data_IF_732148924075
#
_entry.id   IF_732148924075
#
_cell.length_a   1.000
_cell.length_b   1.000
_cell.length_c   1.000
_cell.angle_alpha   90.00
_cell.angle_beta   90.00
_cell.angle_gamma   90.00
#
_symmetry.space_group_name_H-M   'P 1'
#
loop_
_entity.id
_entity.type
_entity.pdbx_description
1 polymer ?
#
# COMPACT_ATOMS: atom_id res chain seq x y z
N UNK A 1 -13.44 24.34 33.08
CA UNK A 1 -12.75 25.40 32.31
C UNK A 1 -11.67 25.26 32.00
N UNK A 2 -11.34 24.26 31.14
CA UNK A 2 -9.37 23.60 31.45
C UNK A 2 -9.25 23.04 29.89
N UNK A 3 -10.53 23.02 28.87
CA UNK A 3 -9.95 22.39 27.78
C UNK A 3 -10.20 22.94 26.65
N UNK A 4 -10.99 24.24 26.73
CA UNK A 4 -11.17 25.01 25.62
C UNK A 4 -10.43 26.08 25.43
N UNK A 5 -9.32 25.96 26.78
CA UNK A 5 -8.01 27.53 26.84
C UNK A 5 -6.79 26.29 26.50
N UNK A 6 -7.21 25.28 26.18
CA UNK A 6 -5.76 23.93 25.88
C UNK A 6 -5.82 24.21 24.01
N UNK A 7 -6.79 24.61 23.69
CA UNK A 7 -7.26 24.17 22.12
C UNK A 7 -6.82 25.32 21.60
N UNK A 8 -6.74 26.53 21.98
CA UNK A 8 -6.65 28.32 21.83
C UNK A 8 -5.14 28.26 22.13
N UNK A 9 -4.79 27.58 23.10
CA UNK A 9 -3.06 27.44 23.11
C UNK A 9 -2.67 26.66 21.77
N UNK A 10 -3.17 25.37 21.99
CA UNK A 10 -2.63 24.90 20.89
C UNK A 10 -2.75 25.16 19.15
N UNK A 11 -3.33 26.12 18.90
CA UNK A 11 -3.90 26.76 17.62
C UNK A 11 -2.74 28.38 17.87
N UNK A 12 -2.28 28.71 18.58
CA UNK A 12 -1.78 29.67 19.17
C UNK A 12 -0.15 28.66 18.59
N UNK A 13 0.52 27.97 19.51
CA UNK A 13 1.23 27.21 19.26
C UNK A 13 2.11 26.95 17.19
N UNK A 14 0.52 26.74 17.19
CA UNK A 14 0.45 26.78 15.46
C UNK A 14 0.65 27.69 14.51
N UNK A 15 0.32 28.86 14.82
CA UNK A 15 0.62 30.11 14.30
C UNK A 15 2.05 30.89 14.31
N UNK A 16 2.34 30.78 15.63
CA UNK A 16 4.61 30.49 15.80
C UNK A 16 5.37 29.80 15.27
N UNK A 17 4.97 29.07 14.82
CA UNK A 17 5.50 28.33 13.78
C UNK A 17 5.81 28.48 12.48
N UNK A 18 5.06 29.98 12.25
CA UNK A 18 4.87 29.87 10.49
C UNK A 18 5.89 31.76 10.79
N UNK A 19 6.34 32.29 11.89
CA UNK A 19 6.83 33.39 11.88
C UNK A 19 8.42 33.78 11.77
N UNK A 20 9.66 32.50 11.93
CA UNK A 20 10.81 32.75 11.81
C UNK A 20 11.48 31.62 11.00
N UNK A 21 11.37 32.26 9.62
CA UNK A 21 12.46 31.23 8.72
C UNK A 21 13.87 31.42 9.08
N UNK A 22 14.22 31.41 9.99
CA UNK A 22 16.30 31.60 9.97
C UNK A 22 16.64 30.81 11.57
N UNK A 23 16.20 29.58 11.37
CA UNK A 23 17.43 28.87 11.52
C UNK A 23 17.67 27.60 10.63
N UNK A 24 18.85 27.83 9.85
CA UNK A 24 18.73 26.33 9.01
C UNK A 24 19.72 25.60 9.68
N UNK A 25 18.77 24.79 10.08
CA UNK A 25 19.19 23.47 10.75
C UNK A 25 20.16 22.72 9.15
N UNK A 26 21.21 22.79 9.16
CA UNK A 26 22.21 21.98 8.93
C UNK A 26 22.00 20.33 9.37
N UNK A 27 21.53 19.72 8.43
CA UNK A 27 20.78 18.43 8.24
C UNK A 27 21.96 17.83 8.72
N UNK A 28 22.96 17.13 10.02
CA UNK A 28 23.69 16.51 9.94
C UNK A 28 23.61 15.44 9.08
N UNK A 29 24.79 15.17 8.22
CA UNK A 29 24.92 14.43 6.84
C UNK A 29 25.22 13.09 7.16
N UNK A 30 24.58 12.09 7.68
CA UNK A 30 24.86 10.37 7.89
C UNK A 30 26.23 9.82 7.42
N UNK A 31 26.55 9.59 8.27
CA UNK A 31 28.00 9.00 7.62
C UNK A 31 28.34 7.32 8.59
N UNK A 32 28.09 6.35 8.02
CA UNK A 32 27.93 5.19 7.94
C UNK A 32 29.50 4.76 8.28
N UNK A 33 30.66 5.26 7.96
CA UNK A 33 31.58 4.96 8.38
C UNK A 33 32.06 5.70 10.00
N UNK A 34 31.96 6.73 9.87
CA UNK A 34 31.75 7.27 11.23
C UNK A 34 31.11 6.26 12.05
N UNK A 35 30.04 5.85 12.14
CA UNK A 35 29.45 5.13 12.77
C UNK A 35 29.84 3.78 13.15
N UNK A 36 30.94 3.58 11.98
CA UNK A 36 31.54 2.35 12.00
C UNK A 36 31.09 0.82 11.07
N UNK A 37 30.05 0.98 10.31
CA UNK A 37 29.18 0.46 9.36
C UNK A 37 30.44 0.19 8.24
N UNK A 38 30.98 -1.60 7.77
CA UNK A 38 31.77 -1.85 6.93
C UNK A 38 30.86 -1.29 5.87
N UNK A 39 31.52 -2.35 4.67
CA UNK A 39 31.09 -2.90 2.95
C UNK A 39 31.42 -4.10 2.97
N UNK A 40 30.25 -5.12 2.16
CA UNK A 40 30.42 -6.03 2.16
C UNK A 40 31.28 -6.37 0.23
N UNK A 41 31.95 -7.39 -0.02
CA UNK A 41 31.93 -7.71 -0.88
C UNK A 41 31.07 -7.99 -2.46
N UNK A 42 30.82 -6.88 -3.12
CA UNK A 42 29.77 -6.78 -4.42
C UNK A 42 30.54 -7.15 -5.19
N UNK A 43 29.49 -7.96 -6.64
CA UNK A 43 30.32 -8.59 -7.56
C UNK A 43 29.42 -8.15 -8.66
N UNK A 44 29.06 -7.65 -9.67
CA UNK A 44 28.13 -7.59 -10.85
C UNK A 44 28.91 -8.27 -12.47
N UNK A 45 27.72 -8.98 -12.65
CA UNK A 45 28.48 -9.51 -13.75
C UNK A 45 26.82 -9.61 -14.89
N UNK A 46 27.11 -8.95 -15.78
CA UNK A 46 27.81 -8.58 -17.01
C UNK A 46 28.03 -7.34 -16.16
N UNK A 47 29.04 -6.61 -16.70
CA UNK A 47 29.14 -5.54 -16.67
C UNK A 47 28.79 -4.20 -17.53
N UNK A 48 28.31 -4.80 -18.87
CA UNK A 48 27.82 -4.40 -19.76
C UNK A 48 26.85 -5.27 -20.71
N UNK A 49 26.40 -4.77 -21.48
CA UNK A 49 25.01 -5.67 -22.74
C UNK A 49 23.66 -5.20 -22.96
N UNK A 50 23.29 -5.33 -24.09
CA UNK A 50 22.33 -5.06 -25.11
C UNK A 50 21.50 -5.10 -23.93
N UNK A 51 19.72 -4.38 -24.36
CA UNK A 51 18.52 -4.65 -23.74
C UNK A 51 18.46 -6.08 -23.97
N UNK A 52 17.75 -6.79 -22.53
CA UNK A 52 17.44 -7.80 -22.56
C UNK A 52 18.60 -8.97 -21.88
N UNK A 53 19.88 -8.19 -21.60
CA UNK A 53 21.14 -8.86 -20.62
C UNK A 53 20.88 -9.19 -19.38
N UNK A 54 20.74 -10.60 -19.14
CA UNK A 54 20.78 -10.87 -17.44
C UNK A 54 21.87 -10.47 -16.83
N UNK A 55 21.48 -9.69 -15.53
CA UNK A 55 22.27 -9.03 -14.31
C UNK A 55 22.37 -9.68 -13.30
N UNK A 56 22.99 -10.24 -13.14
CA UNK A 56 23.58 -10.94 -11.59
C UNK A 56 24.50 -10.02 -10.93
N UNK A 57 23.91 -9.80 -9.66
CA UNK A 57 25.30 -8.83 -8.40
C UNK A 57 25.12 -9.96 -7.33
N UNK A 58 26.26 -10.19 -7.01
CA UNK A 58 26.84 -11.11 -5.70
C UNK A 58 27.02 -10.37 -4.51
N UNK A 59 26.33 -10.37 -3.56
CA UNK A 59 26.92 -9.95 -2.30
C UNK A 59 27.14 -10.65 -0.68
N UNK A 60 28.17 -10.51 -0.77
CA UNK A 60 29.30 -11.49 0.02
C UNK A 60 29.83 -11.01 1.14
N UNK A 61 30.11 -11.66 2.61
CA UNK A 61 30.99 -11.31 3.54
C UNK A 61 30.51 -9.54 4.06
N UNK A 62 29.29 -9.97 4.62
CA UNK A 62 28.64 -8.98 5.12
C UNK A 62 29.65 -8.63 6.73
N UNK A 63 30.03 -6.81 6.73
CA UNK A 63 30.54 -7.07 8.12
C UNK A 63 29.51 -7.00 9.07
N UNK A 64 29.80 -7.91 10.40
CA UNK A 64 29.55 -7.43 11.70
C UNK A 64 28.80 -5.92 12.02
N UNK A 65 27.61 -5.46 12.39
CA UNK A 65 27.08 -3.92 12.59
C UNK A 65 27.83 -3.61 14.15
N UNK A 66 28.04 -2.40 13.76
CA UNK A 66 28.93 -1.88 15.42
C UNK A 66 28.12 -1.80 16.59
N UNK A 67 28.17 -2.10 17.79
CA UNK A 67 27.70 -2.25 18.97
C UNK A 67 26.93 -1.35 19.26
N UNK A 68 26.05 -0.89 19.77
CA UNK A 68 25.09 0.21 20.44
C UNK A 68 24.75 1.09 19.03
N UNK A 69 24.08 0.37 17.48
CA UNK A 69 24.03 1.48 17.17
C UNK A 69 22.50 1.26 16.57
N UNK A 70 21.96 2.61 16.01
CA UNK A 70 20.63 2.59 15.89
C UNK A 70 19.55 1.64 15.24
N UNK A 71 18.93 1.03 15.46
CA UNK A 71 17.95 -0.03 15.51
C UNK A 71 17.08 0.16 13.77
N UNK A 72 17.77 1.33 13.05
CA UNK A 72 16.78 1.49 11.61
C UNK A 72 17.74 1.29 10.48
N UNK A 73 19.24 1.23 10.65
CA UNK A 73 19.93 1.04 9.69
C UNK A 73 19.99 -0.29 9.07
N UNK A 74 19.90 0.12 8.02
CA UNK A 74 20.11 -0.98 6.77
C UNK A 74 20.89 -0.65 5.51
N UNK A 75 20.88 -1.49 4.53
CA UNK A 75 22.13 -1.89 3.51
C UNK A 75 21.27 -1.51 2.05
N UNK A 76 21.20 -0.98 1.18
CA UNK A 76 20.27 -0.87 0.27
C UNK A 76 21.24 -0.68 -0.98
N UNK A 77 20.70 -1.13 -2.01
CA UNK A 77 20.87 -0.80 -3.66
C UNK A 77 19.82 -0.22 -4.52
N UNK A 78 20.27 0.79 -5.22
CA UNK A 78 19.74 1.66 -5.80
C UNK A 78 20.14 1.39 -7.75
N UNK A 79 18.75 1.19 -8.12
CA UNK A 79 18.80 0.80 -9.75
C UNK A 79 18.34 1.80 -10.08
N UNK A 80 19.55 2.42 -11.68
CA UNK A 80 19.08 3.14 -12.01
C UNK A 80 18.46 2.91 -13.20
N UNK A 81 18.07 1.65 -13.51
CA UNK A 81 17.73 1.34 -15.17
C UNK A 81 15.94 1.42 -15.19
N UNK A 82 15.65 1.45 -13.85
CA UNK A 82 13.67 1.43 -13.57
C UNK A 82 13.41 3.35 -14.13
N UNK A 83 14.41 3.82 -13.34
CA UNK A 83 13.62 5.79 -13.66
C UNK A 83 14.24 5.85 -15.33
N UNK A 84 15.24 5.41 -15.98
CA UNK A 84 15.44 6.06 -17.45
C UNK A 84 14.41 5.24 -18.25
N UNK A 85 13.47 4.63 -17.82
CA UNK A 85 12.14 3.99 -18.42
C UNK A 85 11.29 5.70 -18.56
N UNK A 86 11.73 5.90 -17.55
CA UNK A 86 10.31 7.42 -17.69
C UNK A 86 9.01 6.93 -16.68
N UNK A 87 8.80 5.71 -16.18
CA UNK A 87 7.94 5.48 -15.71
C UNK A 87 7.86 6.46 -14.37
N UNK A 88 7.43 7.40 -14.21
CA UNK A 88 7.22 8.19 -13.01
C UNK A 88 6.19 7.76 -12.09
N UNK A 89 5.61 5.94 -12.19
CA UNK A 89 5.05 5.14 -11.26
C UNK A 89 6.11 4.43 -10.66
N UNK A 90 6.87 4.21 -10.99
CA UNK A 90 8.04 3.70 -10.00
C UNK A 90 8.33 4.54 -8.99
N UNK A 91 7.63 4.20 -7.48
CA UNK A 91 8.11 4.49 -6.53
C UNK A 91 9.50 5.03 -5.94
N UNK A 92 10.15 5.92 -6.57
CA UNK A 92 11.42 6.98 -5.54
C UNK A 92 11.69 6.17 -4.44
N UNK A 93 11.85 5.82 -3.76
CA UNK A 93 12.70 5.28 -2.27
C UNK A 93 13.92 5.44 -2.15
N UNK A 94 14.42 6.41 -0.71
CA UNK A 94 15.64 6.73 -0.69
C UNK A 94 16.17 7.90 -1.73
N UNK A 95 15.76 9.34 -1.25
CA UNK A 95 15.80 10.72 -1.68
C UNK A 95 15.46 10.32 -3.42
N UNK A 96 14.35 10.15 -3.74
CA UNK A 96 13.86 10.04 -5.15
C UNK A 96 14.54 9.50 -5.92
N UNK A 97 15.30 8.09 -5.92
CA UNK A 97 15.61 7.28 -6.87
C UNK A 97 15.38 6.43 -6.37
N UNK A 98 15.08 5.12 -7.62
CA UNK A 98 14.47 4.01 -6.75
C UNK A 98 15.88 3.04 -6.29
N UNK A 99 15.34 2.76 -5.20
CA UNK A 99 16.04 1.97 -3.98
C UNK A 99 15.53 0.74 -3.58
N UNK A 100 16.03 -0.39 -3.19
CA UNK A 100 15.69 -1.97 -2.52
C UNK A 100 16.25 -2.17 -1.38
N UNK A 101 15.83 -2.48 0.07
CA UNK A 101 16.92 -3.11 0.88
C UNK A 101 17.35 -4.07 0.69
N UNK A 102 18.75 -4.31 0.54
CA UNK A 102 19.63 -5.69 0.88
C UNK A 102 19.43 -6.48 1.73
N UNK A 103 19.69 -6.01 3.19
CA UNK A 103 19.94 -6.06 4.74
C UNK A 103 19.41 -5.91 5.07
N UNK A 104 18.15 -6.16 5.74
CA UNK A 104 17.34 -5.51 7.13
C UNK A 104 18.25 -5.26 8.50
N UNK A 105 17.75 -4.39 9.43
CA UNK A 105 18.43 -4.48 10.48
C UNK A 105 18.25 -5.57 11.69
N UNK A 106 17.28 -6.32 11.04
CA UNK A 106 17.13 -7.35 11.95
C UNK A 106 18.14 -8.77 11.62
N UNK A 107 18.02 -8.75 9.94
CA UNK A 107 19.61 -9.83 9.47
C UNK A 107 21.00 -9.25 9.90
N UNK A 108 20.91 -8.16 10.02
CA UNK A 108 22.25 -7.77 10.39
C UNK A 108 22.78 -7.81 11.84
N UNK A 109 21.73 -7.55 12.37
CA UNK A 109 21.85 -7.88 14.18
C UNK A 109 21.87 -9.22 14.90
N UNK A 110 21.44 -10.41 14.24
CA UNK A 110 21.28 -11.37 14.14
C UNK A 110 22.36 -12.31 13.66
N UNK A 111 23.42 -11.82 12.83
CA UNK A 111 24.31 -12.39 12.57
C UNK A 111 24.17 -13.13 11.31
N UNK A 112 22.95 -12.94 10.89
CA UNK A 112 22.25 -13.72 9.83
C UNK A 112 22.52 -13.03 8.57
N UNK A 113 23.77 -12.63 7.84
CA UNK A 113 23.86 -11.88 7.07
C UNK A 113 24.55 -13.12 5.81
N UNK A 114 23.77 -13.77 5.69
CA UNK A 114 23.83 -14.97 4.39
C UNK A 114 23.78 -13.94 3.32
N UNK A 115 25.06 -14.85 2.09
CA UNK A 115 25.48 -14.43 0.85
C UNK A 115 23.84 -13.72 0.19
N UNK A 116 23.99 -12.60 -0.62
CA UNK A 116 22.35 -12.65 -1.30
C UNK A 116 23.15 -12.58 -2.90
N UNK A 117 22.24 -13.56 -4.00
CA UNK A 117 22.39 -13.35 -5.14
C UNK A 117 21.15 -12.29 -5.81
N UNK A 118 21.70 -11.00 -6.42
CA UNK A 118 20.32 -10.46 -7.28
C UNK A 118 20.54 -10.60 -8.47
N UNK A 119 19.19 -11.00 -9.20
CA UNK A 119 18.97 -11.19 -10.58
C UNK A 119 17.87 -10.29 -11.34
N UNK A 120 18.22 -9.52 -11.98
CA UNK A 120 17.00 -9.02 -13.34
C UNK A 120 17.55 -8.90 -14.77
N UNK A 121 16.72 -8.94 -15.47
CA UNK A 121 16.82 -8.82 -17.33
C UNK A 121 16.46 -7.21 -17.26
N UNK A 122 17.71 -6.56 -18.10
CA UNK A 122 17.43 -5.43 -19.13
C UNK A 122 16.13 -5.60 -19.66
N UNK A 123 15.55 -4.13 -19.38
CA UNK A 123 13.81 -4.31 -20.54
C UNK A 123 14.45 -4.38 -21.68
N UNK A 124 13.59 -5.15 -22.75
CA UNK A 124 13.74 -5.68 -24.03
C UNK A 124 12.49 -5.92 -24.71
N UNK A 125 12.04 -5.13 -25.64
CA UNK A 125 10.78 -6.26 -26.47
C UNK A 125 11.26 -7.20 -26.85
N UNK A 126 12.30 -7.50 -26.98
CA UNK A 126 12.46 -9.50 -26.77
C UNK A 126 12.69 -9.43 -25.62
N UNK A 127 12.49 -9.38 -24.64
CA UNK A 127 11.89 -9.90 -23.38
C UNK A 127 11.52 -11.43 -23.39
N UNK A 128 11.15 -12.60 -23.12
CA UNK A 128 9.84 -13.43 -23.36
C UNK A 128 8.54 -12.50 -22.40
N UNK A 129 7.37 -13.10 -22.70
CA UNK A 129 6.67 -12.55 -21.84
C UNK A 129 6.28 -13.24 -20.68
N UNK A 130 5.85 -12.24 -19.80
CA UNK A 130 4.92 -12.58 -18.28
C UNK A 130 4.71 -13.96 -18.29
N UNK A 131 4.73 -14.53 -17.60
CA UNK A 131 4.37 -15.91 -17.17
C UNK A 131 4.07 -15.97 -16.23
N UNK A 132 2.10 -16.45 -15.92
CA UNK A 132 1.41 -16.37 -14.33
C UNK A 132 1.92 -17.64 -13.85
N UNK A 133 2.68 -17.33 -12.78
CA UNK A 133 2.46 -18.32 -11.21
C UNK A 133 1.78 -17.90 -9.59
N UNK A 134 1.26 -18.53 -9.71
CA UNK A 134 0.68 -18.64 -8.14
C UNK A 134 -0.56 -17.42 -8.28
N UNK A 135 -1.08 -17.12 -9.34
CA UNK A 135 -2.04 -15.81 -9.50
C UNK A 135 -1.64 -14.39 -9.67
N UNK A 136 -0.24 -14.50 -9.69
CA UNK A 136 0.94 -12.96 -9.86
C UNK A 136 1.59 -13.27 -11.76
N UNK A 137 1.61 -11.92 -12.14
CA UNK A 137 2.56 -12.18 -13.39
C UNK A 137 4.04 -12.24 -12.43
N UNK A 138 4.79 -13.14 -13.58
CA UNK A 138 6.56 -13.19 -13.26
C UNK A 138 7.01 -12.63 -14.82
N UNK A 139 7.81 -11.66 -14.57
CA UNK A 139 8.76 -11.43 -15.83
C UNK A 139 10.68 -11.92 -15.70
N UNK A 140 11.52 -11.74 -16.56
CA UNK A 140 13.02 -11.61 -16.19
C UNK A 140 13.36 -10.23 -15.94
N UNK A 141 12.31 -9.95 -16.09
CA UNK A 141 12.95 -8.30 -15.52
C UNK A 141 12.67 -8.32 -14.10
N UNK A 142 11.51 -8.65 -13.60
CA UNK A 142 11.87 -8.83 -12.24
C UNK A 142 12.84 -9.43 -11.43
N UNK A 143 12.74 -8.12 -9.96
CA UNK A 143 14.40 -8.34 -9.39
C UNK A 143 13.85 -9.26 -8.30
N UNK A 144 15.07 -10.52 -8.71
CA UNK A 144 14.84 -11.34 -7.87
C UNK A 144 16.16 -11.23 -6.34
N UNK A 145 15.95 -11.35 -5.11
CA UNK A 145 16.90 -12.16 -4.46
C UNK A 145 16.74 -13.47 -3.91
N UNK A 146 18.21 -13.81 -3.65
CA UNK A 146 18.13 -15.44 -3.89
C UNK A 146 16.86 -15.80 -3.80
N UNK A 147 16.31 -16.08 -5.51
CA UNK A 147 15.31 -16.73 -6.15
C UNK A 147 13.92 -15.93 -6.10
N UNK A 148 13.35 -15.18 -4.76
CA UNK A 148 12.39 -14.63 -4.42
C UNK A 148 12.25 -13.22 -5.38
N UNK A 149 11.60 -13.02 -5.59
CA UNK A 149 10.73 -11.45 -6.18
C UNK A 149 10.34 -10.72 -5.29
N UNK A 150 11.36 -9.39 -5.35
CA UNK A 150 11.22 -8.60 -4.28
C UNK A 150 10.63 -7.26 -4.65
N UNK A 151 10.77 -7.05 -6.29
CA UNK A 151 10.43 -6.22 -7.20
C UNK A 151 9.65 -6.88 -8.34
N UNK A 152 8.66 -6.31 -8.91
CA UNK A 152 7.35 -6.68 -10.29
C UNK A 152 7.88 -5.63 -11.33
N UNK A 153 8.26 -5.87 -12.63
CA UNK A 153 8.27 -5.31 -13.19
C UNK A 153 7.74 -5.56 -14.45
N UNK A 154 6.76 -6.92 -14.46
CA UNK A 154 5.79 -7.70 -15.45
C UNK A 154 5.43 -7.02 -16.63
N UNK A 155 4.72 -5.88 -16.24
CA UNK A 155 4.23 -4.67 -17.02
C UNK A 155 4.80 -4.19 -18.05
N UNK A 156 5.95 -3.72 -17.80
CA UNK A 156 6.85 -3.07 -18.85
C UNK A 156 8.46 -4.07 -19.52
N UNK A 157 8.53 -4.67 -19.07
CA UNK A 157 9.41 -5.95 -18.83
C UNK A 157 9.94 -6.03 -20.46
N UNK A 158 8.40 -5.99 -21.32
CA UNK A 158 8.64 -5.93 -22.53
C UNK A 158 8.26 -4.74 -23.69
N UNK A 159 7.80 -3.86 -23.12
CA UNK A 159 7.46 -2.62 -23.80
C UNK A 159 7.99 -2.05 -24.81
N UNK A 160 9.53 -1.66 -23.95
CA UNK A 160 10.56 -1.23 -24.93
C UNK A 160 12.03 -1.35 -24.37
N UNK A 161 13.14 -0.96 -25.19
CA UNK A 161 14.28 -1.49 -24.90
C UNK A 161 14.99 -0.31 -23.72
N UNK A 162 15.80 -0.91 -23.05
CA UNK A 162 16.32 -0.20 -21.98
C UNK A 162 17.14 0.94 -22.64
N UNK A 163 17.38 2.32 -22.51
CA UNK A 163 17.80 3.31 -23.27
C UNK A 163 19.45 2.99 -23.38
N UNK A 164 20.13 3.45 -24.24
CA UNK A 164 21.89 3.21 -24.30
C UNK A 164 22.20 4.11 -23.20
N UNK A 165 23.86 3.65 -22.72
CA UNK A 165 24.11 4.83 -21.76
C UNK A 165 24.76 4.34 -20.86
N UNK A 166 25.37 4.57 -19.69
CA UNK A 166 25.82 4.30 -18.54
C UNK A 166 24.93 4.95 -17.37
N UNK A 167 24.66 3.41 -16.57
CA UNK A 167 24.00 3.56 -15.08
C UNK A 167 24.80 3.22 -14.38
N UNK A 168 24.52 3.81 -13.16
CA UNK A 168 25.09 3.38 -11.71
C UNK A 168 24.52 3.20 -11.12
N UNK A 169 24.59 1.71 -10.71
CA UNK A 169 24.56 0.95 -9.65
C UNK A 169 24.49 1.27 -8.11
N UNK A 170 24.12 1.97 -7.17
CA UNK A 170 24.70 2.46 -5.85
C UNK A 170 24.74 1.52 -4.88
N UNK A 171 24.92 1.58 -3.70
CA UNK A 171 24.60 1.01 -2.67
C UNK A 171 25.26 1.82 -1.36
N UNK A 172 24.75 1.89 -0.24
CA UNK A 172 24.23 2.51 0.44
C UNK A 172 23.93 1.99 1.63
N UNK A 173 24.77 2.77 2.94
CA UNK A 173 23.56 2.52 4.08
C UNK A 173 22.92 3.61 4.32
N UNK A 174 21.55 3.53 4.79
CA UNK A 174 20.40 4.46 5.15
C UNK A 174 19.28 3.89 5.89
N UNK A 175 18.43 5.12 6.72
CA UNK A 175 18.14 4.78 7.76
C UNK A 175 16.47 4.60 7.42
N UNK A 176 15.78 3.75 7.79
CA UNK A 176 14.55 3.30 6.70
C UNK A 176 13.68 4.31 7.05
N UNK A 177 12.90 4.94 6.15
CA UNK A 177 11.96 6.08 5.82
C UNK A 177 12.42 7.23 6.72
N UNK A 178 13.72 7.41 6.52
CA UNK A 178 14.14 9.08 6.50
C UNK A 178 14.78 9.14 4.80
N UNK A 179 15.42 10.46 4.70
CA UNK A 179 15.95 10.81 3.54
C UNK A 179 17.30 10.83 3.62
N UNK A 180 18.39 10.12 4.92
CA UNK A 180 19.44 10.35 5.01
C UNK A 180 20.14 8.64 4.67
N UNK A 181 20.89 9.01 3.51
CA UNK A 181 21.50 8.24 3.09
C UNK A 181 23.33 8.44 2.73
N UNK A 182 23.71 6.81 3.10
CA UNK A 182 25.44 7.23 2.52
C UNK A 182 25.73 6.16 1.62
N UNK A 183 26.02 7.43 0.56
CA UNK A 183 26.62 5.77 -1.05
C UNK A 183 28.06 5.62 -0.57
N UNK A 184 28.35 4.29 -0.50
CA UNK A 184 29.53 3.86 -0.18
C UNK A 184 30.08 3.06 -1.27
N UNK A 185 29.65 2.75 -2.26
CA UNK A 185 30.02 1.70 -3.63
C UNK A 185 28.72 2.22 -4.83
N UNK A 186 29.65 2.93 -5.81
CA UNK A 186 29.04 2.79 -7.31
C UNK A 186 29.53 2.16 -8.24
N UNK A 187 28.92 1.24 -8.84
CA UNK A 187 29.09 0.22 -9.92
C UNK A 187 28.58 0.89 -11.24
N UNK A 188 29.12 1.08 -12.40
CA UNK A 188 28.74 1.78 -13.57
C UNK A 188 28.47 -0.08 -14.42
N UNK A 189 27.34 0.09 -14.96
CA UNK A 189 26.51 -0.80 -16.21
C UNK A 189 26.41 -0.35 -17.45
N UNK A 190 27.22 -0.59 -18.44
CA UNK A 190 26.66 -0.22 -20.05
C UNK A 190 25.57 -0.66 -20.84
N UNK A 191 24.95 -0.27 -20.92
CA UNK A 191 23.98 -0.63 -21.87
C UNK A 191 24.40 -0.74 -23.63
N UNK A 192 24.51 -1.39 -23.83
CA UNK A 192 25.06 -1.35 -25.60
C UNK A 192 23.98 -1.59 -26.68
N UNK A 193 24.24 -1.91 -27.48
CA UNK A 193 23.59 -1.63 -28.76
C UNK A 193 23.41 -3.50 -28.89
N UNK A 194 22.12 -3.48 -29.17
CA UNK A 194 22.24 -5.18 -29.90
C UNK A 194 22.59 -5.16 -31.36
N UNK A 195 24.00 -6.43 -30.66
CA UNK A 195 24.71 -6.74 -32.08
C UNK A 195 23.69 -7.79 -32.77
N UNK A 196 22.82 -7.22 -34.07
CA UNK A 196 21.91 -7.73 -34.83
C UNK A 196 22.41 -9.51 -35.04
N UNK A 197 21.86 -10.06 -34.65
CA UNK A 197 22.01 -11.35 -35.00
C UNK A 197 20.00 -11.81 -34.87
N UNK A 198 19.57 -11.52 -35.97
CA UNK A 198 18.26 -11.96 -35.60
C UNK A 198 17.56 -13.27 -34.78
N UNK A 199 17.82 -13.05 -33.53
CA UNK A 199 16.85 -13.68 -33.04
C UNK A 199 15.57 -14.18 -33.30
N UNK A 200 14.69 -14.74 -33.73
CA UNK A 200 13.67 -15.74 -33.90
C UNK A 200 12.85 -15.09 -32.10
N UNK A 201 12.07 -14.62 -32.10
CA UNK A 201 11.23 -14.55 -31.19
C UNK A 201 10.98 -15.06 -30.40
N UNK A 202 11.65 -15.44 -29.15
CA UNK A 202 11.01 -16.32 -27.83
C UNK A 202 10.12 -16.79 -27.76
N UNK A 203 9.01 -17.94 -27.92
CA UNK A 203 7.97 -18.08 -28.41
C UNK A 203 8.01 -18.32 -27.19
N UNK A 204 7.43 -18.02 -26.11
CA UNK A 204 6.87 -18.39 -24.65
C UNK A 204 6.04 -19.81 -24.78
N UNK A 205 6.32 -20.99 -23.90
CA UNK A 205 6.17 -22.59 -24.05
C UNK A 205 4.37 -21.89 -23.62
N UNK A 206 4.16 -21.08 -23.02
CA UNK A 206 2.48 -21.07 -22.81
C UNK A 206 2.00 -20.78 -24.48
N UNK A 207 2.61 -19.54 -24.81
CA UNK A 207 2.30 -19.01 -26.48
C UNK A 207 1.99 -20.69 -27.06
N UNK A 208 2.48 -21.10 -26.95
CA UNK A 208 2.67 -22.25 -27.86
C UNK A 208 1.51 -23.53 -27.34
N UNK A 209 1.29 -23.60 -26.13
CA UNK A 209 0.21 -24.57 -25.60
C UNK A 209 -1.15 -23.67 -25.82
N UNK A 210 -1.71 -22.64 -26.02
CA UNK A 210 -2.63 -21.45 -25.92
C UNK A 210 -2.61 -21.62 -27.21
N UNK A 211 -1.75 -21.35 -28.37
CA UNK A 211 -1.96 -21.70 -30.01
C UNK A 211 -2.92 -23.17 -30.70
N UNK A 212 -1.90 -24.08 -29.56
CA UNK A 212 -1.92 -25.91 -29.69
C UNK A 212 -3.65 -25.45 -29.81
N UNK A 213 -3.87 -25.52 -28.31
CA UNK A 213 -5.43 -25.53 -27.88
C UNK A 213 -6.69 -24.81 -28.46
N UNK A 214 -6.54 -23.40 -28.79
CA UNK A 214 -6.63 -22.78 -29.53
C UNK A 214 -7.31 -23.10 -31.06
N UNK A 215 -6.46 -24.06 -31.52
CA UNK A 215 -6.33 -24.78 -33.24
C UNK A 215 -6.74 -25.73 -32.81
N UNK A 216 -7.01 -26.58 -31.36
CA UNK A 216 -7.62 -27.69 -31.02
C UNK A 216 -7.02 -29.06 -31.45
N UNK A 217 -5.40 -28.51 -31.69
CA UNK A 217 -4.23 -29.81 -31.81
C UNK A 217 -4.12 -30.54 -30.59
N UNK A 218 -4.61 -29.91 -29.26
CA UNK A 218 -4.69 -30.49 -27.78
C UNK A 218 -5.56 -30.68 -27.20
N UNK A 219 -6.29 -31.57 -26.14
CA UNK A 219 -7.71 -31.53 -25.70
C UNK A 219 -7.21 -30.48 -24.73
N UNK A 220 -8.36 -30.22 -23.77
CA UNK A 220 -8.68 -29.54 -22.85
C UNK A 220 -7.68 -30.09 -21.60
N UNK A 221 -8.01 -31.38 -21.06
CA UNK A 221 -7.43 -32.38 -20.17
C UNK A 221 -5.74 -31.70 -20.30
N UNK A 222 -5.15 -32.06 -21.94
CA UNK A 222 -3.93 -31.83 -22.31
C UNK A 222 -3.11 -30.49 -21.83
N UNK A 223 -3.96 -29.77 -21.82
CA UNK A 223 -4.07 -28.25 -22.13
C UNK A 223 -3.85 -27.59 -20.13
N UNK A 224 -4.89 -28.09 -19.45
CA UNK A 224 -4.85 -27.67 -18.51
C UNK A 224 -3.72 -28.73 -17.95
N UNK A 225 -2.91 -29.86 -18.22
CA UNK A 225 -2.20 -30.81 -17.48
C UNK A 225 -0.54 -29.99 -17.91
N UNK A 226 -0.20 -28.79 -19.43
CA UNK A 226 0.62 -28.74 -19.57
C UNK A 226 1.35 -27.33 -18.63
N UNK A 227 -0.39 -26.13 -18.84
CA UNK A 227 0.00 -25.58 -17.81
C UNK A 227 0.38 -25.62 -16.48
N UNK A 228 -0.34 -26.75 -16.19
CA UNK A 228 0.23 -26.68 -14.69
C UNK A 228 1.50 -27.31 -14.28
N UNK A 229 2.09 -28.10 -15.40
CA UNK A 229 3.59 -28.31 -15.21
C UNK A 229 4.67 -26.97 -15.43
N UNK A 230 3.99 -26.05 -16.08
CA UNK A 230 4.34 -25.02 -16.29
C UNK A 230 4.14 -24.05 -14.82
N UNK A 231 3.52 -24.54 -13.98
CA UNK A 231 3.19 -23.76 -12.47
C UNK A 231 1.90 -22.72 -12.63
N UNK A 232 0.99 -22.67 -13.50
CA UNK A 232 -0.49 -21.98 -12.99
C UNK A 232 -1.24 -22.77 -12.10
N UNK A 233 -1.83 -22.08 -11.69
CA UNK A 233 -2.88 -22.56 -10.37
C UNK A 233 -4.20 -22.82 -10.72
N UNK A 234 -5.36 -23.15 -10.50
CA UNK A 234 -6.45 -23.06 -10.68
C UNK A 234 -7.14 -22.07 -11.36
N UNK A 235 -6.52 -21.27 -10.72
CA UNK A 235 -7.40 -19.66 -11.02
C UNK A 235 -6.69 -18.91 -12.35
N UNK A 236 -5.14 -19.19 -12.51
CA UNK A 236 -4.85 -18.75 -13.94
C UNK A 236 -4.61 -19.49 -14.80
N UNK A 237 -5.26 -20.96 -14.47
CA UNK A 237 -5.74 -21.87 -15.72
C UNK A 237 -7.50 -21.74 -15.88
N UNK A 238 -8.11 -20.67 -14.95
CA UNK A 238 -9.43 -20.32 -15.38
C UNK A 238 -9.50 -19.26 -16.12
N UNK A 239 -8.44 -17.90 -16.07
CA UNK A 239 -8.45 -16.68 -16.57
C UNK A 239 -7.42 -17.19 -18.15
N UNK A 240 -6.75 -18.02 -17.75
CA UNK A 240 -6.46 -18.36 -19.42
C UNK A 240 -7.27 -19.32 -20.63
N UNK A 241 -8.53 -19.67 -19.89
CA UNK A 241 -9.84 -20.28 -20.59
C UNK A 241 -10.24 -19.05 -20.65
N UNK A 242 -10.51 -18.24 -20.52
CA UNK A 242 -11.30 -16.76 -20.29
C UNK A 242 -10.64 -16.01 -21.76
N UNK A 243 -9.29 -15.57 -21.74
CA UNK A 243 -8.61 -15.10 -22.64
C UNK A 243 -8.83 -15.48 -23.86
N UNK A 244 -8.78 -17.28 -23.81
CA UNK A 244 -8.98 -17.66 -25.04
C UNK A 244 -10.94 -17.96 -25.31
N UNK A 245 -11.64 -17.33 -24.84
CA UNK A 245 -12.81 -17.49 -25.14
C UNK A 245 -13.81 -18.58 -25.34
N UNK A 246 -13.43 -19.42 -24.05
CA UNK A 246 -12.96 -21.18 -23.97
C UNK A 246 -13.92 -21.28 -22.35
N UNK A 247 -14.42 -20.46 -21.98
CA UNK A 247 -15.21 -20.48 -20.71
C UNK A 247 -16.63 -21.31 -21.03
N UNK A 248 -17.68 -22.08 -20.61
CA UNK A 248 -18.49 -22.19 -20.20
C UNK A 248 -19.25 -21.30 -19.93
N UNK A 249 -20.50 -20.57 -20.70
CA UNK A 249 -20.76 -19.66 -19.76
C UNK A 249 -21.89 -20.24 -18.81
N UNK A 250 -21.36 -20.13 -17.28
CA UNK A 250 -22.28 -20.05 -16.36
C UNK A 250 -23.06 -19.01 -16.45
N UNK A 251 -24.03 -18.87 -16.42
CA UNK A 251 -24.93 -18.09 -15.50
C UNK A 251 -24.81 -18.83 -13.83
N UNK A 252 -24.84 -18.11 -13.07
CA UNK A 252 -24.38 -18.94 -11.80
C UNK A 252 -25.88 -19.77 -11.37
N UNK A 253 -26.35 -20.94 -11.68
CA UNK A 253 -26.79 -21.96 -10.93
C UNK A 253 -26.46 -22.76 -9.45
N UNK A 254 -26.86 -22.64 -8.72
CA UNK A 254 -26.58 -23.10 -7.41
C UNK A 254 -27.16 -24.58 -7.54
N UNK A 255 -26.00 -25.45 -7.63
CA UNK A 255 -26.45 -27.11 -7.33
C UNK A 255 -27.15 -27.22 -6.30
N UNK A 256 -27.92 -28.10 -6.57
CA UNK A 256 -28.87 -28.74 -5.76
C UNK A 256 -28.93 -28.91 -4.51
N UNK A 257 -27.14 -29.51 -4.35
CA UNK A 257 -27.06 -29.45 -2.47
C UNK A 257 -26.87 -27.82 -2.00
N UNK A 258 -26.53 -26.62 -2.69
CA UNK A 258 -26.46 -25.85 -2.20
C UNK A 258 -27.63 -24.74 -2.06
N UNK A 259 -28.94 -25.45 -3.29
CA UNK A 259 -29.95 -24.68 -2.64
C UNK A 259 -30.30 -25.11 -1.27
N UNK A 260 -30.66 -26.60 -1.37
CA UNK A 260 -30.90 -27.44 -0.02
C UNK A 260 -30.17 -26.56 0.97
N UNK A 261 -28.59 -27.08 1.36
CA UNK A 261 -28.23 -25.66 2.46
C UNK A 261 -28.76 -24.26 2.69
N UNK A 262 -28.95 -23.66 1.84
CA UNK A 262 -29.38 -22.56 2.00
C UNK A 262 -30.75 -22.93 2.39
N UNK A 263 -32.12 -23.22 2.15
CA UNK A 263 -33.25 -23.23 2.44
C UNK A 263 -33.19 -23.85 3.93
N UNK A 264 -32.11 -24.65 4.15
CA UNK A 264 -31.82 -25.42 5.71
C UNK A 264 -31.42 -24.20 6.69
N UNK A 265 -30.37 -23.69 6.32
CA UNK A 265 -29.97 -22.36 6.81
C UNK A 265 -30.91 -21.25 7.00
N UNK A 266 -31.79 -20.85 6.01
CA UNK A 266 -33.27 -20.15 6.27
C UNK A 266 -33.58 -20.54 7.48
N UNK A 267 -34.20 -21.82 7.48
CA UNK A 267 -35.26 -22.79 8.26
C UNK A 267 -34.57 -22.61 9.51
N UNK A 268 -32.96 -22.82 10.09
CA UNK A 268 -32.47 -22.68 10.90
C UNK A 268 -32.64 -21.28 11.77
N UNK A 269 -32.45 -20.24 10.78
CA UNK A 269 -32.20 -18.94 11.26
C UNK A 269 -33.50 -18.90 11.39
N UNK A 270 -34.48 -18.73 11.11
CA UNK A 270 -35.74 -18.17 11.94
C UNK A 270 -36.26 -18.95 12.65
N UNK A 271 -36.13 -20.14 13.06
CA UNK A 271 -36.24 -21.40 14.26
C UNK A 271 -35.13 -20.93 15.54
N UNK A 272 -34.37 -20.23 15.24
CA UNK A 272 -33.50 -19.53 16.27
C UNK A 272 -33.91 -18.42 16.37
N UNK A 273 -34.91 -16.78 15.64
CA UNK A 273 -34.95 -15.85 15.78
C UNK A 273 -36.31 -16.01 16.71
N UNK A 274 -37.02 -17.77 16.54
CA UNK A 274 -38.59 -17.64 16.94
C UNK A 274 -38.28 -17.48 18.65
N UNK A 275 -36.95 -18.68 18.60
CA UNK A 275 -36.33 -19.07 20.60
C UNK A 275 -36.04 -17.63 20.81
N UNK A 276 -35.21 -16.65 20.03
CA UNK A 276 -34.87 -15.76 20.83
C UNK A 276 -35.88 -14.45 21.29
N UNK A 277 -37.15 -14.45 20.53
CA UNK A 277 -38.25 -13.73 20.68
C UNK A 277 -38.88 -14.28 22.10
N UNK A 278 -39.20 -15.64 22.20
CA UNK A 278 -40.04 -16.30 23.64
C UNK A 278 -38.87 -15.85 24.97
N UNK A 279 -37.73 -16.07 24.43
CA UNK A 279 -36.97 -15.60 25.50
C UNK A 279 -36.88 -13.69 26.27
N UNK A 280 -37.25 -13.23 25.25
CA UNK A 280 -37.39 -11.42 25.16
C UNK A 280 -38.63 -11.69 26.35
N UNK A 281 -39.65 -12.18 26.07
CA UNK A 281 -40.98 -11.72 26.74
C UNK A 281 -41.08 -12.77 27.93
N UNK A 282 -40.39 -13.26 28.61
CA UNK A 282 -40.01 -14.06 30.16
C UNK A 282 -39.18 -13.31 30.98
N UNK A 283 -38.60 -12.52 30.88
CA UNK A 283 -37.51 -11.54 31.51
C UNK A 283 -37.96 -10.44 31.97
N UNK A 284 -39.39 -9.78 32.32
CA UNK A 284 -40.02 -8.83 32.96
C UNK A 284 -40.59 -9.22 33.86
N UNK A 285 -40.66 -9.79 35.30
CA UNK A 285 -40.84 -9.58 36.25
C UNK A 285 -40.11 -10.29 37.21
N UNK A 286 -39.27 -9.82 37.62
CA UNK A 286 -38.83 -9.65 39.10
C UNK A 286 -37.53 -9.50 39.33
N UNK A 287 -37.29 -8.26 40.54
CA UNK A 287 -36.13 -8.11 41.53
C UNK A 287 -35.47 -6.62 41.39
N UNK A 288 -35.98 -5.63 41.94
CA UNK A 288 -35.49 -4.85 42.90
C UNK A 288 -34.35 -5.10 43.98
N UNK A 289 -32.83 -4.38 43.58
CA UNK A 289 -32.51 -4.45 44.86
C UNK A 289 -30.64 -5.41 45.23
N UNK A 290 -29.69 -4.33 45.06
CA UNK A 290 -28.78 -4.43 46.23
C UNK A 290 -27.29 -4.98 45.73
N UNK A 291 -26.50 -4.26 46.84
CA UNK A 291 -25.36 -4.07 46.62
C UNK A 291 -24.57 -5.41 47.10
N UNK A 292 -23.36 -5.50 46.06
CA UNK A 292 -21.87 -6.33 46.93
C UNK A 292 -21.31 -6.49 45.41
N UNK A 293 -20.02 -5.98 46.16
CA UNK A 293 -18.19 -6.67 45.52
C UNK A 293 -17.91 -7.82 46.13
N UNK A 294 -17.63 -8.71 45.41
CA UNK A 294 -16.36 -9.14 45.84
C UNK A 294 -15.66 -9.23 44.57
N UNK A 295 -13.89 -9.16 45.33
CA UNK A 295 -12.79 -8.94 44.55
C UNK A 295 -12.54 -10.64 44.42
N UNK A 296 -11.01 -10.65 43.45
CA UNK A 296 -10.36 -12.00 43.49
C UNK A 296 -10.82 -12.80 42.71
N UNK A 297 -10.27 -13.18 41.34
CA UNK A 297 -9.25 -14.73 41.46
C UNK A 297 -8.30 -14.54 40.03
N UNK A 298 -6.92 -15.10 40.45
CA UNK A 298 -5.97 -14.90 39.82
C UNK A 298 -6.04 -16.15 38.39
N UNK A 299 -5.72 -15.42 37.43
CA UNK A 299 -5.23 -16.48 36.56
C UNK A 299 -4.37 -15.84 35.14
N UNK A 300 -2.84 -15.66 35.53
CA UNK A 300 -2.00 -15.32 34.11
C UNK A 300 -2.40 -16.66 33.19
N UNK A 301 -2.71 -15.57 32.11
CA UNK A 301 -2.65 -16.14 30.81
C UNK A 301 -1.90 -15.29 29.95
N UNK A 302 -0.87 -15.79 29.53
CA UNK A 302 0.32 -15.01 28.79
C UNK A 302 -0.30 -14.90 27.48
N UNK A 303 -1.26 -14.05 26.76
CA UNK A 303 -1.57 -13.90 25.93
C UNK A 303 -0.86 -13.15 24.55
N UNK A 304 -0.23 -13.90 24.17
CA UNK A 304 0.72 -13.47 22.99
C UNK A 304 -0.29 -12.41 22.16
N UNK A 305 -0.14 -10.99 21.98
CA UNK A 305 -0.56 -10.29 21.26
C UNK A 305 -0.09 -9.88 20.02
N UNK A 306 -0.83 -10.75 19.12
CA UNK A 306 -0.62 -10.14 17.67
C UNK A 306 -0.97 -9.32 17.15
N UNK A 307 0.40 -8.25 17.04
CA UNK A 307 -0.05 -7.28 15.88
C UNK A 307 -0.52 -7.18 14.96
N UNK A 308 -1.77 -7.12 15.32
CA UNK A 308 -2.72 -6.89 13.61
C UNK A 308 -2.20 -5.82 13.29
N UNK A 309 -1.60 -5.97 11.87
CA UNK A 309 -1.55 -4.79 10.89
C UNK A 309 -2.93 -3.86 11.01
N UNK A 310 -3.24 -2.82 11.90
CA UNK A 310 -4.23 -2.17 11.72
C UNK A 310 -4.62 -1.89 10.50
N UNK A 311 -5.58 -2.42 9.69
CA UNK A 311 -6.48 -2.26 8.46
C UNK A 311 -6.20 -0.78 9.01
N UNK A 312 -6.12 0.16 7.60
CA UNK A 312 -6.25 1.59 7.45
C UNK A 312 -7.72 1.76 7.31
N UNK A 313 -8.49 2.11 8.48
CA UNK A 313 -9.96 2.40 9.06
C UNK A 313 -9.74 3.90 9.16
N UNK A 314 -10.97 4.44 8.89
CA UNK A 314 -11.76 5.93 8.72
C UNK A 314 -12.12 6.60 10.47
N UNK A 315 -10.88 6.09 11.25
CA UNK A 315 -11.18 6.26 12.74
C UNK A 315 -12.05 7.35 13.19
N UNK A 316 -11.84 8.87 13.37
CA UNK A 316 -12.75 10.15 13.40
C UNK A 316 -14.09 9.78 13.06
N UNK A 317 -14.31 9.44 11.79
CA UNK A 317 -15.33 9.08 11.08
C UNK A 317 -16.37 8.29 12.00
N UNK A 318 -15.54 6.91 12.07
CA UNK A 318 -16.24 5.93 12.89
C UNK A 318 -16.66 6.45 14.07
N UNK A 319 -15.66 6.99 14.78
CA UNK A 319 -15.94 7.44 16.40
C UNK A 319 -17.61 8.81 16.24
N UNK A 320 -17.45 9.69 15.09
CA UNK A 320 -18.47 10.49 15.08
C UNK A 320 -19.89 9.67 14.58
N UNK A 321 -20.16 8.52 13.76
CA UNK A 321 -21.11 8.92 13.71
C UNK A 321 -21.47 6.89 14.31
N UNK A 322 -20.25 6.30 14.82
CA UNK A 322 -20.91 5.20 15.98
C UNK A 322 -20.61 3.60 15.35
N UNK A 323 -20.01 3.44 14.21
CA UNK A 323 -20.29 2.41 13.51
C UNK A 323 -19.40 2.35 12.40
N UNK A 324 -18.27 1.43 11.65
CA UNK A 324 -17.65 1.60 10.77
C UNK A 324 -18.58 1.10 9.76
N UNK A 325 -20.07 0.93 9.89
CA UNK A 325 -20.96 0.27 8.89
C UNK A 325 -21.88 2.06 8.82
N UNK A 326 -21.67 2.99 8.99
CA UNK A 326 -22.47 3.73 8.71
C UNK A 326 -21.97 4.84 7.49
N UNK A 327 -23.23 4.51 6.61
CA UNK A 327 -23.54 5.41 5.38
C UNK A 327 -22.21 6.54 5.11
N UNK A 328 -22.17 7.56 6.10
CA UNK A 328 -21.06 8.41 5.57
C UNK A 328 -19.40 8.10 5.65
N UNK A 329 -19.24 6.56 6.63
CA UNK A 329 -18.52 5.91 6.70
C UNK A 329 -18.10 5.41 5.18
N UNK A 330 -19.31 4.23 4.70
CA UNK A 330 -19.13 3.49 3.52
C UNK A 330 -18.72 4.70 2.50
N UNK A 331 -19.45 5.52 2.71
CA UNK A 331 -19.34 6.75 1.54
C UNK A 331 -17.69 7.03 1.34
N UNK A 332 -17.21 7.40 2.35
CA UNK A 332 -15.46 7.75 2.38
C UNK A 332 -14.34 6.24 2.06
N UNK A 333 -15.00 4.89 2.42
CA UNK A 333 -14.85 4.19 1.46
C UNK A 333 -14.71 3.90 0.09
N UNK A 334 -15.91 3.89 -0.15
CA UNK A 334 -15.88 4.05 -1.72
C UNK A 334 -15.38 5.12 -2.35
N UNK A 335 -15.51 6.31 -1.84
CA UNK A 335 -14.79 7.39 -2.17
C UNK A 335 -12.87 7.00 -2.44
N UNK A 336 -12.49 6.76 -1.62
CA UNK A 336 -11.34 6.30 -1.33
C UNK A 336 -10.73 5.02 -2.13
N UNK A 337 -11.27 3.95 -2.39
CA UNK A 337 -11.42 2.71 -3.08
C UNK A 337 -11.78 2.40 -4.48
N UNK A 338 -13.05 3.87 -4.81
CA UNK A 338 -13.46 3.51 -5.97
C UNK A 338 -12.72 4.50 -7.19
N UNK A 339 -12.43 5.98 -6.38
CA UNK A 339 -12.01 6.94 -7.03
C UNK A 339 -10.56 7.54 -6.90
N UNK A 340 -10.31 7.59 -5.54
CA UNK A 340 -8.56 7.94 -5.16
C UNK A 340 -7.85 7.01 -5.41
N UNK A 341 -8.08 5.63 -5.44
CA UNK A 341 -7.15 4.44 -5.95
C UNK A 341 -7.32 3.93 -7.38
N UNK A 342 -8.17 4.16 -8.09
CA UNK A 342 -8.14 4.01 -9.55
C UNK A 342 -7.33 5.06 -10.34
N UNK A 343 -6.66 6.32 -9.33
CA UNK A 343 -6.00 7.11 -9.89
C UNK A 343 -4.23 7.22 -9.19
N UNK A 344 -3.35 7.56 -9.89
CA UNK A 344 -2.15 7.34 -9.03
C UNK A 344 -2.23 8.97 -8.12
N UNK A 345 -2.56 10.08 -8.89
CA UNK A 345 -2.44 11.00 -8.03
C UNK A 345 -3.21 10.69 -6.93
N UNK A 346 -4.60 10.14 -7.20
CA UNK A 346 -5.24 9.84 -5.58
C UNK A 346 -4.66 9.12 -5.06
N UNK A 347 -3.64 8.18 -5.03
CA UNK A 347 -3.22 7.38 -4.54
C UNK A 347 -2.03 7.64 -3.81
N UNK A 348 -1.07 8.94 -4.48
CA UNK A 348 0.06 9.92 -4.07
C UNK A 348 -0.39 10.34 -2.94
N UNK A 349 -1.75 10.75 -2.91
CA UNK A 349 -2.56 12.26 -1.75
C UNK A 349 -2.77 11.43 -0.97
N UNK A 350 -3.21 9.76 -1.04
CA UNK A 350 -3.94 9.13 0.05
C UNK A 350 -2.73 8.71 0.94
N UNK A 351 -1.64 8.03 0.52
CA UNK A 351 -0.54 8.16 1.08
C UNK A 351 -0.07 8.61 2.14
N UNK A 352 0.22 10.19 1.73
CA UNK A 352 0.44 11.47 2.84
C UNK A 352 -0.20 11.77 3.45
N UNK A 353 -1.93 11.73 2.66
CA UNK A 353 -2.98 11.92 4.00
C UNK A 353 -2.66 10.62 5.25
N UNK A 354 -2.58 9.62 5.08
CA UNK A 354 -2.59 8.58 5.56
C UNK A 354 -1.79 8.87 6.64
N UNK A 355 -0.31 9.02 6.32
CA UNK A 355 0.72 9.21 6.83
C UNK A 355 0.39 10.25 8.11
N UNK A 356 -0.31 11.66 7.65
CA UNK A 356 -0.71 12.68 8.74
C UNK A 356 -1.81 12.43 9.69
N UNK A 357 -2.99 12.12 8.95
CA UNK A 357 -4.08 11.60 9.31
C UNK A 357 -3.58 10.25 10.28
N UNK A 358 -3.32 8.98 10.47
CA UNK A 358 -2.86 8.22 11.57
C UNK A 358 -1.98 8.85 12.70
N UNK A 359 -1.60 9.94 12.40
CA UNK A 359 -0.51 10.30 13.61
C UNK A 359 -1.30 11.20 14.96
N UNK A 360 -2.42 11.48 14.39
CA UNK A 360 -3.27 11.81 15.38
C UNK A 360 -4.92 11.48 15.55
N UNK A 361 -5.28 10.79 14.44
CA UNK A 361 -7.06 10.48 14.88
C UNK A 361 -6.92 9.43 15.31
N UNK A 362 -6.13 8.58 16.13
CA UNK A 362 -6.57 8.00 17.50
C UNK A 362 -6.86 8.63 18.57
N UNK A 363 -6.03 9.51 18.66
CA UNK A 363 -6.31 10.58 20.16
C UNK A 363 -7.81 11.30 19.88
N UNK A 364 -7.94 11.96 18.61
CA UNK A 364 -9.26 12.37 18.68
C UNK A 364 -10.68 11.43 18.62
N UNK A 365 -10.19 10.37 18.21
CA UNK A 365 -11.46 9.41 17.88
C UNK A 365 -11.44 9.13 19.57
N UNK A 366 -10.52 9.04 20.54
CA UNK A 366 -10.33 8.81 21.96
C UNK A 366 -11.37 9.41 22.62
N UNK A 367 -11.19 10.98 22.25
CA UNK A 367 -11.68 12.08 22.98
C UNK A 367 -13.18 12.36 22.43
N UNK A 368 -13.45 11.81 21.04
CA UNK A 368 -14.86 11.61 20.62
C UNK A 368 -15.99 10.58 21.29
N UNK A 369 -15.29 9.61 22.12
CA UNK A 369 -15.83 8.12 23.02
C UNK A 369 -15.69 8.90 24.37
N UNK A 370 -14.91 10.00 24.45
CA UNK A 370 -15.10 10.21 26.09
C UNK A 370 -16.06 11.10 26.27
N UNK A 371 -16.54 11.85 24.43
CA UNK A 371 -17.44 13.00 25.60
C UNK A 371 -18.49 12.98 24.12
N UNK A 372 -19.77 12.93 24.50
CA UNK A 372 -20.81 12.89 23.85
C UNK A 372 -20.96 14.47 23.08
N UNK A 373 -20.43 15.52 23.61
CA UNK A 373 -20.73 17.10 23.29
C UNK A 373 -19.57 17.12 21.86
N UNK A 374 -17.81 16.72 22.60
CA UNK A 374 -16.81 17.01 21.12
C UNK A 374 -17.15 16.22 20.06
N UNK A 375 -17.51 14.71 20.26
CA UNK A 375 -18.30 14.13 19.36
C UNK A 375 -19.52 14.47 18.29
N UNK A 376 -20.48 15.93 18.66
CA UNK A 376 -21.18 16.29 17.62
C UNK A 376 -20.65 17.25 17.38
N UNK A 377 -19.90 18.16 18.10
CA UNK A 377 -19.04 18.83 17.55
C UNK A 377 -18.22 18.71 16.13
N UNK A 378 -17.27 17.76 16.43
CA UNK A 378 -16.60 17.12 15.31
C UNK A 378 -17.21 16.30 13.86
N UNK A 379 -18.53 16.04 14.46
CA UNK A 379 -19.13 15.48 13.24
C UNK A 379 -19.73 16.48 12.48
N UNK A 380 -20.25 17.84 13.33
CA UNK A 380 -20.93 18.87 12.90
C UNK A 380 -19.81 19.54 11.53
N UNK A 381 -18.41 19.71 12.89
CA UNK A 381 -17.50 19.64 11.62
C UNK A 381 -17.11 19.19 10.00
N UNK A 382 -16.74 17.65 10.32
CA UNK A 382 -17.10 17.59 9.48
C UNK A 382 -17.75 17.19 8.45
N UNK A 383 -18.82 17.18 8.87
CA UNK A 383 -20.27 17.20 7.54
C UNK A 383 -19.77 18.32 6.19
N UNK A 384 -19.60 18.99 6.36
CA UNK A 384 -19.22 19.90 4.57
C UNK A 384 -18.25 19.17 4.12
N UNK A 385 -17.29 18.94 4.61
CA UNK A 385 -16.33 17.88 3.84
C UNK A 385 -16.91 16.64 3.41
N UNK A 386 -18.17 15.59 4.04
CA UNK A 386 -18.23 15.08 3.31
C UNK A 386 -19.52 15.18 2.41
N UNK A 387 -19.69 16.06 2.24
CA UNK A 387 -21.02 16.90 1.38
C UNK A 387 -20.24 17.16 -0.25
N UNK A 388 -18.67 18.01 0.27
CA UNK A 388 -18.05 18.08 -0.73
C UNK A 388 -17.33 16.56 -1.44
N UNK A 389 -17.21 16.15 -1.13
CA UNK A 389 -16.61 14.88 -1.36
C UNK A 389 -17.31 13.85 -2.36
N UNK A 390 -18.57 13.47 -1.71
CA UNK A 390 -19.79 13.36 -2.91
C UNK A 390 -19.74 13.58 -4.09
N UNK A 391 -19.20 14.87 -4.24
CA UNK A 391 -19.64 15.76 -5.59
C UNK A 391 -18.13 14.39 -6.68
N UNK A 392 -17.22 14.19 -5.75
CA UNK A 392 -16.37 13.05 -6.77
C UNK A 392 -17.16 11.63 -7.45
N UNK A 393 -17.98 11.84 -6.93
CA UNK A 393 -18.82 9.95 -6.68
C UNK A 393 -19.90 10.15 -8.46
N UNK A 394 -19.87 11.65 -8.43
CA UNK A 394 -20.89 12.42 -9.84
C UNK A 394 -19.69 12.24 -11.08
N UNK A 395 -18.94 13.10 -11.01
CA UNK A 395 -17.65 13.22 -11.16
C UNK A 395 -17.07 11.83 -11.86
N UNK A 396 -17.37 11.99 -14.02
CA UNK A 396 -16.92 11.12 -14.30
C UNK A 396 -15.11 11.14 -14.71
N UNK A 397 -14.59 10.88 -13.62
CA UNK A 397 -12.96 11.18 -13.74
C UNK A 397 -12.48 9.93 -14.41
N UNK A 398 -12.57 10.39 -15.96
CA UNK A 398 -11.63 9.51 -16.95
C UNK A 398 -10.07 9.45 -16.90
N UNK A 399 -9.40 10.41 -16.32
CA UNK A 399 -7.95 11.06 -16.44
C UNK A 399 -7.21 11.46 -15.45
N UNK A 400 -6.04 11.47 -15.54
CA UNK A 400 -5.52 11.80 -13.86
C UNK A 400 -5.37 13.10 -13.91
N UNK A 401 -5.32 14.16 -14.87
CA UNK A 401 -5.49 15.40 -14.90
C UNK A 401 -6.96 16.33 -14.07
N UNK A 402 -8.07 15.47 -14.71
CA UNK A 402 -9.29 15.63 -13.86
C UNK A 402 -9.11 15.49 -12.49
N UNK A 403 -8.72 14.11 -12.16
CA UNK A 403 -8.62 13.89 -10.31
C UNK A 403 -8.03 15.03 -9.66
N UNK A 404 -6.89 15.77 -10.41
CA UNK A 404 -6.11 16.59 -9.65
C UNK A 404 -6.88 17.77 -9.35
N UNK A 405 -7.64 17.94 -10.93
CA UNK A 405 -8.83 19.51 -11.03
C UNK A 405 -9.73 19.20 -10.12
N UNK A 406 -10.33 18.43 -10.06
CA UNK A 406 -11.73 17.75 -9.07
C UNK A 406 -10.92 17.95 -7.62
N UNK A 407 -9.79 17.37 -7.16
CA UNK A 407 -9.20 16.81 -5.95
C UNK A 407 -9.00 19.07 -5.88
N UNK A 408 -8.08 19.36 -6.27
CA UNK A 408 -7.40 20.82 -5.78
C UNK A 408 -8.73 21.70 -5.61
N UNK A 409 -10.10 21.65 -6.26
CA UNK A 409 -11.63 22.17 -6.92
C UNK A 409 -11.91 22.05 -5.43
N UNK A 410 -11.96 21.06 -4.64
CA UNK A 410 -13.08 20.48 -3.62
C UNK A 410 -12.38 20.82 -2.17
N UNK A 411 -10.57 21.01 -2.31
CA UNK A 411 -9.62 21.25 -1.17
C UNK A 411 -9.94 22.94 -0.81
N UNK A 412 -10.04 23.55 -2.29
CA UNK A 412 -10.65 25.06 -2.02
C UNK A 412 -11.78 25.44 -1.22
N UNK A 413 -12.79 24.32 -1.85
CA UNK A 413 -14.22 24.77 -1.53
C UNK A 413 -14.37 24.75 -0.34
N UNK A 414 -13.76 23.18 0.74
CA UNK A 414 -13.24 23.07 1.84
C UNK A 414 -12.92 24.12 2.24
N UNK A 415 -11.80 24.70 2.20
CA UNK A 415 -11.15 26.16 2.85
C UNK A 415 -12.11 27.37 2.67
N UNK A 416 -12.65 27.39 1.82
CA UNK A 416 -13.75 28.81 1.28
C UNK A 416 -15.06 28.40 2.47
N UNK A 417 -15.30 27.14 2.71
CA UNK A 417 -16.23 26.45 3.86
C UNK A 417 -15.70 27.04 5.22
N UNK A 418 -14.54 26.58 5.47
CA UNK A 418 -14.16 26.48 6.67
C UNK A 418 -13.68 27.85 7.13
N UNK A 419 -13.23 28.83 6.25
CA UNK A 419 -12.73 30.19 7.36
C UNK A 419 -13.89 31.10 6.38
N UNK A 420 -14.50 30.92 4.95
CA UNK A 420 -15.21 32.46 4.83
C UNK A 420 -16.99 32.30 5.80
N UNK A 421 -17.27 30.81 6.33
CA UNK A 421 -18.91 31.25 6.11
C UNK A 421 -18.42 31.78 8.17
N UNK A 422 -17.66 31.08 8.82
CA UNK A 422 -17.53 31.78 10.19
C UNK A 422 -16.65 33.06 10.42
N UNK A 423 -16.26 33.86 9.15
CA UNK A 423 -15.60 35.05 9.11
C UNK A 423 -16.80 35.91 8.64
N UNK A 424 -18.00 35.21 8.17
CA UNK A 424 -19.22 36.03 7.93
C UNK A 424 -19.81 36.25 9.53
N UNK A 425 -19.88 34.71 9.80
CA UNK A 425 -20.56 34.96 10.88
C UNK A 425 -20.31 35.73 11.97
N UNK A 426 -18.81 35.54 12.27
CA UNK A 426 -18.18 36.19 13.42
C UNK A 426 -18.56 38.21 12.59
N UNK A 427 -18.55 38.68 11.75
CA UNK A 427 -18.63 40.06 11.37
C UNK A 427 -19.97 40.40 11.04
N UNK A 428 -20.65 39.64 11.11
CA UNK A 428 -22.38 39.82 11.23
C UNK A 428 -22.65 39.69 12.80
N UNK A 429 -22.47 38.91 13.81
CA UNK A 429 -22.57 39.16 15.14
C UNK A 429 -21.65 40.27 15.91
N UNK A 430 -20.61 40.27 15.34
CA UNK A 430 -20.18 41.86 15.60
C UNK A 430 -21.02 43.15 15.47
N UNK A 431 -21.75 43.09 14.14
CA UNK A 431 -22.44 44.08 13.96
C UNK A 431 -24.09 44.24 14.95
N UNK A 432 -24.35 43.06 15.05
CA UNK A 432 -25.58 42.96 16.02
C UNK A 432 -25.05 43.04 18.26
N UNK A 433 -23.72 42.97 17.79
CA UNK A 433 -23.57 43.24 19.38
C UNK A 433 -23.20 45.14 19.54
N UNK A 434 -23.22 45.86 18.58
CA UNK A 434 -22.85 46.93 18.59
C UNK A 434 -23.88 47.99 18.14
N UNK A 435 -24.63 47.08 18.15
CA UNK A 435 -26.27 48.20 18.32
C UNK A 435 -27.10 47.91 19.43
#
# INVERSE_FOLDING_TARGET
MNYFNRAIAVFAMLSVLLVNPTSSFAQEKFDSAQLGFGMPDIVITPTSGPAGTEIEIKVKNMPPPPKGNDPRIEFFMYLPFVTALGDDNVKNNCDGEHCIPLYSFEEINADKVAPKTITFALFSDQNPKPTLQNGLMESVCDVKINGQTVERYSTVCIDKNQPLGNYEIKFAWGIQRSNLFDIKKTITFTVTESVTAQSEKLQNPDDIIFDQYKNGEITEEEFVKQLTSLGYDANGIRQAKALLGKLPHQQGSFSPEQKQAVEEGIKKAEEQSKLDREQSEKTTESFVGQDTIPEKMDSEEKTTVKEEKKSGGCLIATAAYGTEMASQVQLLREIRDNVLFSTNSGTGFMTSFNAIYYSFSPTIADWERQSPIFKEVVKTAIAPMLSTLSILNYASIDSESEMLGYGIGIMLLNIGIYFVIPAIVITKTRKYFKD
#
